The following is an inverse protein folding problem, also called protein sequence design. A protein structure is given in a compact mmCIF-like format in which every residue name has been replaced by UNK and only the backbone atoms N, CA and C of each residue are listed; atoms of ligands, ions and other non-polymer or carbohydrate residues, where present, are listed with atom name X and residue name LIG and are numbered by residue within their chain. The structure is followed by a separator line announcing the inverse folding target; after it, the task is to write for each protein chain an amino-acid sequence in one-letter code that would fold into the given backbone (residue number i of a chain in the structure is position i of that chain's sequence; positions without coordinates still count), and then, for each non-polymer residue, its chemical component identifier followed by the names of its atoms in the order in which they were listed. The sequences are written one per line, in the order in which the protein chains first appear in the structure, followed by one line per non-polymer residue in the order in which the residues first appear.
data_IF_749749299061
#
_entry.id   IF_749749299061
#
_cell.length_a   1.000
_cell.length_b   1.000
_cell.length_c   1.000
_cell.angle_alpha   90.00
_cell.angle_beta   90.00
_cell.angle_gamma   90.00
#
_symmetry.space_group_name_H-M   'P 1'
#
loop_
_entity.id
_entity.type
_entity.pdbx_description
1 polymer ?
#
# COMPACT_ATOMS: atom_id res chain seq x y z
N UNK A 1 -69.05 -14.94 19.59
CA UNK A 1 -67.62 -15.56 18.37
C UNK A 1 -67.61 -14.73 16.96
N UNK A 2 -68.64 -13.91 16.75
CA UNK A 2 -68.43 -12.73 15.47
C UNK A 2 -67.39 -11.89 15.31
N UNK A 3 -66.82 -10.93 16.70
CA UNK A 3 -65.42 -10.31 17.36
C UNK A 3 -64.19 -10.73 17.30
N UNK A 4 -64.82 -12.05 17.61
CA UNK A 4 -63.37 -12.79 17.75
C UNK A 4 -62.31 -13.09 16.44
N UNK A 5 -63.01 -13.19 15.54
CA UNK A 5 -62.42 -13.68 14.00
C UNK A 5 -61.58 -12.52 13.62
N UNK A 6 -61.62 -11.07 13.94
CA UNK A 6 -61.06 -9.97 13.91
C UNK A 6 -59.73 -9.66 14.40
N UNK A 7 -59.95 -9.45 15.42
CA UNK A 7 -58.53 -9.81 16.78
C UNK A 7 -58.05 -10.73 16.66
N UNK A 8 -57.98 -12.38 16.41
CA UNK A 8 -57.13 -13.18 15.97
C UNK A 8 -56.43 -12.94 14.68
N UNK A 9 -57.32 -12.63 13.73
CA UNK A 9 -56.44 -12.32 12.10
C UNK A 9 -55.82 -10.80 12.78
N UNK A 10 -56.22 -10.00 13.07
CA UNK A 10 -54.95 -8.94 13.88
C UNK A 10 -53.63 -9.03 14.62
N UNK A 11 -54.15 -10.19 15.40
CA UNK A 11 -52.45 -10.89 15.96
C UNK A 11 -51.56 -11.85 15.48
N UNK A 12 -51.99 -12.59 14.38
CA UNK A 12 -51.37 -13.45 13.57
C UNK A 12 -50.84 -12.60 12.89
N UNK A 13 -51.41 -11.49 12.24
CA UNK A 13 -50.43 -10.11 11.24
C UNK A 13 -49.36 -9.85 11.90
N UNK A 14 -49.32 -9.00 13.49
CA UNK A 14 -48.34 -8.79 13.54
C UNK A 14 -47.57 -9.71 14.42
N UNK A 15 -47.54 -11.03 14.32
CA UNK A 15 -46.96 -11.96 14.55
C UNK A 15 -45.64 -12.42 13.48
N UNK A 16 -46.43 -11.85 12.53
CA UNK A 16 -45.53 -12.81 11.69
C UNK A 16 -44.12 -12.13 10.68
N UNK A 17 -44.30 -10.55 11.35
CA UNK A 17 -42.85 -10.35 11.43
C UNK A 17 -42.14 -10.92 12.55
N UNK A 18 -41.99 -11.26 13.06
CA UNK A 18 -40.84 -12.24 14.86
C UNK A 18 -40.99 -13.89 13.70
N UNK A 19 -41.24 -14.26 12.88
CA UNK A 19 -41.04 -15.45 12.32
C UNK A 19 -40.32 -15.34 11.16
N UNK A 20 -40.39 -13.95 10.27
CA UNK A 20 -39.80 -14.12 9.07
C UNK A 20 -37.95 -14.16 9.31
N UNK A 21 -37.37 -14.86 8.63
CA UNK A 21 -36.01 -15.32 8.74
C UNK A 21 -35.53 -13.64 8.06
N UNK A 22 -34.37 -13.41 8.32
CA UNK A 22 -33.48 -12.47 7.26
C UNK A 22 -33.29 -12.78 5.82
N UNK A 23 -33.10 -12.55 5.04
CA UNK A 23 -32.24 -12.57 3.90
C UNK A 23 -31.22 -11.99 4.00
N UNK A 24 -29.89 -13.47 4.11
CA UNK A 24 -28.43 -13.02 3.58
C UNK A 24 -28.60 -13.07 2.35
N UNK A 25 -27.56 -11.81 1.83
CA UNK A 25 -26.82 -11.60 0.53
C UNK A 25 -25.19 -11.83 1.05
N UNK A 26 -24.95 -12.59 0.16
CA UNK A 26 -23.21 -13.20 0.11
C UNK A 26 -22.74 -12.35 -0.96
N UNK A 27 -22.28 -11.05 -0.17
CA UNK A 27 -21.24 -10.23 -1.64
C UNK A 27 -20.18 -10.40 -1.97
N UNK A 28 -19.35 -10.80 -2.40
CA UNK A 28 -17.96 -11.45 -2.94
C UNK A 28 -17.53 -9.44 -3.21
N UNK A 29 -16.57 -9.38 -2.33
CA UNK A 29 -15.84 -8.17 -1.83
C UNK A 29 -14.28 -8.33 -2.31
N UNK A 30 -14.04 -7.40 -3.45
CA UNK A 30 -12.75 -7.72 -3.62
C UNK A 30 -11.79 -6.69 -2.97
N UNK A 31 -10.94 -6.96 -1.38
CA UNK A 31 -10.30 -5.70 -0.98
C UNK A 31 -8.72 -6.42 -1.21
N UNK A 32 -7.94 -5.66 -1.63
CA UNK A 32 -6.85 -5.12 -1.85
C UNK A 32 -5.94 -5.64 -0.70
N UNK A 33 -5.22 -6.92 -0.74
CA UNK A 33 -4.43 -7.11 0.19
C UNK A 33 -2.80 -6.71 0.42
N UNK A 34 -2.67 -5.92 1.55
CA UNK A 34 -1.21 -5.89 1.11
C UNK A 34 -0.06 -6.70 0.94
N UNK A 35 0.95 -6.46 0.07
CA UNK A 35 1.80 -7.20 -0.46
C UNK A 35 3.49 -6.77 0.20
N UNK A 36 3.92 -7.37 0.21
CA UNK A 36 5.30 -7.11 0.38
C UNK A 36 5.88 -6.15 -0.87
N UNK A 37 6.30 -4.79 -0.86
CA UNK A 37 6.97 -4.21 -1.96
C UNK A 37 8.30 -5.21 -2.76
N UNK A 38 8.33 -5.56 -3.86
CA UNK A 38 9.24 -6.02 -4.78
C UNK A 38 10.18 -5.59 -5.28
N UNK A 39 10.60 -4.13 -4.69
CA UNK A 39 11.28 -2.94 -5.60
C UNK A 39 12.89 -3.64 -5.22
N UNK A 40 13.50 -3.69 -6.37
CA UNK A 40 15.05 -4.19 -6.32
C UNK A 40 15.77 -2.99 -4.82
N UNK A 41 17.14 -3.35 -4.39
CA UNK A 41 17.96 -2.18 -4.44
C UNK A 41 19.06 -2.15 -5.30
N UNK A 42 18.73 -0.72 -5.46
CA UNK A 42 20.09 -0.52 -6.40
C UNK A 42 21.07 -1.14 -6.15
N UNK A 43 22.03 -1.28 -7.12
CA UNK A 43 23.29 -1.66 -6.82
C UNK A 43 24.60 -0.58 -6.64
N UNK A 44 24.77 -0.29 -5.43
CA UNK A 44 26.14 0.73 -5.20
C UNK A 44 27.17 1.31 -6.11
N UNK A 45 27.09 2.30 -6.75
CA UNK A 45 28.53 2.52 -7.50
C UNK A 45 29.40 2.33 -6.99
N UNK A 46 30.64 2.23 -7.96
CA UNK A 46 32.24 2.25 -6.83
C UNK A 46 32.15 3.76 -7.08
N UNK A 47 32.88 4.15 -5.28
CA UNK A 47 33.00 5.22 -5.02
C UNK A 47 34.20 6.20 -5.57
N UNK A 48 34.63 7.43 -6.30
CA UNK A 48 35.98 7.91 -6.35
C UNK A 48 36.87 7.80 -5.46
N UNK A 49 36.15 7.82 -4.36
CA UNK A 49 37.07 8.21 -3.24
C UNK A 49 38.03 6.46 -2.31
N UNK A 50 36.97 5.87 -2.74
CA UNK A 50 37.26 4.38 -2.26
C UNK A 50 38.92 3.85 -2.88
N UNK A 51 39.29 4.80 -4.22
CA UNK A 51 40.19 4.19 -4.86
C UNK A 51 41.43 4.90 -4.74
N UNK A 52 41.28 6.28 -3.62
CA UNK A 52 42.34 7.19 -3.54
C UNK A 52 43.55 6.37 -2.90
N UNK A 53 44.54 7.02 -3.45
CA UNK A 53 46.21 5.85 -2.77
C UNK A 53 46.54 7.00 -1.62
N UNK A 54 46.84 6.06 -0.52
CA UNK A 54 47.45 6.77 1.04
C UNK A 54 48.57 8.02 0.28
N UNK A 55 48.16 9.21 1.22
CA UNK A 55 48.91 10.25 1.04
C UNK A 55 48.91 10.53 -0.46
N UNK A 56 47.54 11.00 -0.83
CA UNK A 56 47.16 11.70 -2.36
C UNK A 56 46.91 12.95 -1.28
N UNK A 57 47.37 13.95 -2.80
CA UNK A 57 47.00 15.18 -1.96
C UNK A 57 45.80 15.96 -1.84
N UNK A 58 45.67 16.81 -1.19
CA UNK A 58 44.81 17.70 -0.68
C UNK A 58 42.94 17.69 -1.93
N UNK A 59 44.60 18.41 -3.01
CA UNK A 59 43.90 18.90 -4.08
C UNK A 59 43.10 17.71 -5.24
N UNK A 60 43.63 16.41 -4.71
CA UNK A 60 43.35 14.93 -5.79
C UNK A 60 42.27 14.99 -4.83
N UNK A 61 42.23 14.49 -3.72
CA UNK A 61 41.03 14.28 -2.27
C UNK A 61 39.84 15.03 -3.00
N UNK A 62 40.00 16.55 -3.39
CA UNK A 62 38.84 17.75 -3.09
C UNK A 62 38.51 17.09 -4.61
N UNK A 63 38.99 16.75 -6.09
CA UNK A 63 38.37 16.77 -7.29
C UNK A 63 37.56 15.20 -6.95
N UNK A 64 38.42 14.78 -6.51
CA UNK A 64 37.24 12.98 -6.44
C UNK A 64 36.24 13.12 -5.77
N UNK A 65 36.55 13.89 -4.04
CA UNK A 65 35.10 13.97 -3.67
C UNK A 65 33.92 14.56 -4.39
N UNK A 66 34.32 15.69 -5.03
CA UNK A 66 33.50 16.40 -5.92
C UNK A 66 32.66 15.48 -6.84
N UNK A 67 33.70 14.52 -7.06
CA UNK A 67 32.62 13.55 -8.84
C UNK A 67 32.24 12.52 -7.53
N UNK A 68 32.48 12.35 -6.47
CA UNK A 68 31.35 11.00 -5.78
C UNK A 68 30.54 11.85 -5.16
N UNK A 69 30.53 12.94 -4.83
CA UNK A 69 28.97 13.87 -4.21
C UNK A 69 28.11 13.63 -5.61
N UNK A 70 28.25 13.81 -6.41
CA UNK A 70 27.54 13.89 -8.03
C UNK A 70 27.04 12.30 -7.64
N UNK A 71 28.03 11.56 -7.72
CA UNK A 71 27.52 10.14 -8.02
C UNK A 71 26.94 9.57 -6.70
N UNK A 72 27.02 10.37 -5.89
CA UNK A 72 26.28 10.06 -4.32
C UNK A 72 24.73 10.45 -4.51
N UNK A 73 24.30 11.73 -5.49
CA UNK A 73 23.07 12.07 -5.18
C UNK A 73 22.63 11.31 -6.69
N UNK A 74 22.81 10.94 -7.50
CA UNK A 74 22.20 10.07 -8.47
C UNK A 74 22.41 8.51 -7.70
N UNK A 75 22.90 8.26 -6.86
CA UNK A 75 22.55 6.77 -6.24
C UNK A 75 21.25 7.02 -4.83
N UNK A 76 21.55 8.27 -4.49
CA UNK A 76 20.15 8.33 -3.97
C UNK A 76 19.20 9.16 -4.70
N UNK A 77 18.73 9.71 -5.81
CA UNK A 77 17.68 9.72 -6.40
C UNK A 77 17.29 7.82 -6.98
N UNK A 78 18.04 7.26 -7.13
CA UNK A 78 17.64 5.71 -7.44
C UNK A 78 17.09 4.83 -6.41
N UNK A 79 17.68 5.58 -4.92
CA UNK A 79 17.28 4.77 -3.57
C UNK A 79 15.61 5.30 -2.94
N UNK A 80 15.55 6.63 -3.56
CA UNK A 80 14.57 7.24 -3.63
C UNK A 80 13.10 7.01 -4.41
N UNK A 81 13.35 6.67 -5.68
CA UNK A 81 12.46 6.37 -6.57
C UNK A 81 11.62 4.93 -6.05
N UNK A 82 12.89 4.05 -5.91
CA UNK A 82 12.58 2.72 -5.27
C UNK A 82 11.69 2.68 -4.06
N UNK A 83 11.80 3.33 -3.10
CA UNK A 83 11.37 4.11 -1.90
C UNK A 83 9.69 4.09 -2.12
N UNK A 84 9.66 5.28 -2.96
CA UNK A 84 8.79 5.86 -3.56
C UNK A 84 7.47 5.11 -3.97
N UNK A 85 8.30 3.86 -4.91
CA UNK A 85 7.43 3.12 -5.77
C UNK A 85 6.97 1.96 -4.76
N UNK A 86 7.22 1.75 -3.86
CA UNK A 86 6.94 1.05 -2.27
C UNK A 86 5.90 1.72 -1.37
N UNK A 87 6.02 2.90 -1.41
CA UNK A 87 5.06 3.67 -0.55
C UNK A 87 3.52 4.23 -1.32
N UNK A 88 3.78 4.12 -2.52
CA UNK A 88 2.43 4.10 -3.35
C UNK A 88 1.49 3.36 -3.24
N UNK A 89 0.13 4.04 -2.86
CA UNK A 89 -1.22 3.34 -2.65
C UNK A 89 -1.84 2.31 -3.17
N UNK A 90 -1.83 1.08 -2.75
CA UNK A 90 -2.65 0.14 -3.69
C UNK A 90 -4.22 0.95 -3.84
N UNK A 91 -4.07 1.40 -5.08
CA UNK A 91 -5.30 1.49 -5.87
C UNK A 91 -6.05 0.07 -6.63
N UNK A 92 -7.38 -0.26 -5.63
CA UNK A 92 -7.83 -1.41 -5.97
C UNK A 92 -8.38 -0.46 -7.58
N UNK A 93 -8.46 -2.05 -8.28
CA UNK A 93 -8.45 -2.14 -9.69
C UNK A 93 -10.03 -1.18 -10.34
N UNK A 94 -10.76 -1.15 -9.43
CA UNK A 94 -12.21 -0.78 -9.08
C UNK A 94 -12.47 0.70 -8.89
N UNK A 95 -11.73 1.70 -8.96
CA UNK A 95 -12.04 3.08 -8.99
C UNK A 95 -12.98 3.69 -9.86
N UNK A 96 -13.71 4.26 -9.18
CA UNK A 96 -14.83 4.38 -10.41
C UNK A 96 -14.37 5.57 -11.48
#
# INVERSE_FOLDING_TARGET
MRNMIPAALGAALLLSGCAAAPRVETLQVRVPVPVACLEPVPERPSMPTEGLQPGASVDDFTRTAQAEIERREGYEGQLRAALDNCRKPIEGRDAP
#
